data_IF_564407078067
#
_entry.id   IF_564407078067
#
_cell.length_a   1.000
_cell.length_b   1.000
_cell.length_c   1.000
_cell.angle_alpha   90.00
_cell.angle_beta   90.00
_cell.angle_gamma   90.00
#
_symmetry.space_group_name_H-M   'P 1'
#
loop_
_entity.id
_entity.type
_entity.pdbx_description
1 polymer ?
#
# COMPACT_ATOMS: atom_id res chain seq x y z
N UNK A 1 12.26 55.67 40.71
CA UNK A 1 11.15 56.47 40.48
C UNK A 1 10.08 55.45 39.52
N UNK A 2 8.67 55.66 40.21
CA UNK A 2 7.42 55.23 39.27
C UNK A 2 7.80 53.98 38.66
N UNK A 3 6.33 53.42 38.94
CA UNK A 3 5.12 53.00 39.67
C UNK A 3 3.92 52.29 39.13
N UNK A 4 3.60 50.99 39.70
CA UNK A 4 2.23 50.45 39.39
C UNK A 4 1.68 50.06 38.22
N UNK A 5 0.92 48.83 38.13
CA UNK A 5 -0.57 48.61 38.78
C UNK A 5 -0.57 47.15 38.80
N UNK A 6 -1.04 46.53 40.15
CA UNK A 6 -2.12 45.39 40.24
C UNK A 6 -3.07 44.06 39.22
N UNK A 7 -3.34 43.54 39.86
CA UNK A 7 -3.74 42.55 40.77
C UNK A 7 -5.48 42.08 40.35
N UNK A 8 -5.86 40.94 40.60
CA UNK A 8 -7.08 40.65 40.59
C UNK A 8 -7.27 38.98 41.23
N UNK A 9 -7.92 38.91 42.48
CA UNK A 9 -7.95 37.58 43.26
C UNK A 9 -9.69 38.29 43.53
N UNK A 10 -10.28 37.07 42.97
CA UNK A 10 -11.83 36.98 43.65
C UNK A 10 -12.19 35.76 44.94
N UNK A 11 -12.48 35.90 45.82
CA UNK A 11 -13.08 34.77 46.74
C UNK A 11 -14.39 34.19 46.37
N UNK A 12 -14.25 33.08 47.79
CA UNK A 12 -15.90 32.98 48.37
C UNK A 12 -16.70 31.36 47.56
N UNK A 13 -17.36 30.53 48.06
CA UNK A 13 -17.39 30.57 49.80
C UNK A 13 -18.10 28.83 49.72
N UNK A 14 -17.45 28.59 50.87
CA UNK A 14 -17.82 26.93 50.98
C UNK A 14 -19.28 26.63 51.71
N UNK A 15 -20.53 25.68 51.32
CA UNK A 15 -21.62 26.01 52.32
C UNK A 15 -21.30 23.93 52.92
N UNK A 16 -21.60 23.49 53.58
CA UNK A 16 -22.04 22.21 54.21
C UNK A 16 -23.55 21.59 54.03
N UNK A 17 -24.28 20.80 53.99
CA UNK A 17 -25.00 19.94 54.87
C UNK A 17 -25.33 18.90 54.22
N UNK A 18 -25.21 17.68 54.88
CA UNK A 18 -26.13 16.87 55.34
C UNK A 18 -27.56 15.94 54.63
N UNK A 19 -26.82 14.49 54.37
CA UNK A 19 -28.08 12.99 54.79
C UNK A 19 -29.44 13.13 53.53
N UNK A 20 -29.60 11.87 53.10
CA UNK A 20 -30.43 10.92 53.81
C UNK A 20 -30.54 9.39 52.93
N UNK A 21 -30.33 8.66 53.77
CA UNK A 21 -30.53 7.13 52.64
C UNK A 21 -31.70 7.04 52.15
N UNK A 22 -32.95 6.70 51.40
CA UNK A 22 -33.46 5.15 51.72
C UNK A 22 -33.69 4.67 50.32
N UNK A 23 -33.33 3.03 50.43
CA UNK A 23 -34.43 2.29 49.83
C UNK A 23 -35.29 2.11 48.74
N UNK A 24 -35.16 1.18 47.75
CA UNK A 24 -35.84 0.20 47.09
C UNK A 24 -37.04 1.02 45.89
N UNK A 25 -36.90 -0.54 45.10
CA UNK A 25 -37.96 -0.97 44.04
C UNK A 25 -37.94 -0.26 42.55
N UNK A 26 -37.31 -0.73 41.34
CA UNK A 26 -37.97 -1.04 40.11
C UNK A 26 -39.34 -0.17 39.26
N UNK A 27 -38.61 0.38 38.11
CA UNK A 27 -39.52 0.36 37.29
C UNK A 27 -38.72 1.26 35.99
N UNK A 28 -38.81 0.08 34.32
CA UNK A 28 -37.99 0.43 33.55
C UNK A 28 -37.53 2.00 32.92
N UNK A 29 -36.90 2.32 32.52
CA UNK A 29 -36.68 2.31 30.73
C UNK A 29 -35.40 3.15 30.51
N UNK A 30 -34.85 3.06 29.37
CA UNK A 30 -33.05 3.55 28.32
C UNK A 30 -32.14 4.04 28.94
N UNK A 31 -31.47 3.24 28.31
CA UNK A 31 -30.33 3.48 27.29
C UNK A 31 -29.02 2.96 28.15
N UNK A 32 -28.54 1.92 27.85
CA UNK A 32 -27.04 1.54 28.36
C UNK A 32 -26.25 1.68 26.97
N UNK A 33 -24.65 2.64 27.56
CA UNK A 33 -23.75 2.50 26.28
C UNK A 33 -22.85 1.66 27.07
N UNK A 34 -23.12 0.58 26.77
CA UNK A 34 -22.17 -0.64 27.10
C UNK A 34 -20.80 -0.51 25.29
N UNK A 35 -19.72 -0.51 26.15
CA UNK A 35 -18.39 -0.30 25.24
C UNK A 35 -18.13 -1.34 24.76
N UNK A 36 -18.81 -1.43 23.77
CA UNK A 36 -18.51 -2.90 22.85
C UNK A 36 -16.90 -2.99 22.49
N UNK A 37 -16.85 -4.37 22.62
CA UNK A 37 -15.12 -4.59 22.12
C UNK A 37 -15.03 -4.71 20.63
N UNK A 38 -13.76 -4.26 20.11
CA UNK A 38 -13.39 -3.89 18.90
C UNK A 38 -13.29 -5.17 18.33
N UNK A 39 -12.94 -6.73 19.05
CA UNK A 39 -12.87 -7.88 18.69
C UNK A 39 -14.23 -8.52 17.64
N UNK A 40 -15.18 -8.32 17.94
CA UNK A 40 -16.37 -9.04 17.31
C UNK A 40 -16.80 -8.46 15.79
N UNK A 41 -15.96 -7.58 14.96
CA UNK A 41 -15.84 -7.48 13.99
C UNK A 41 -15.10 -8.49 12.52
N UNK A 42 -14.59 -9.52 13.04
CA UNK A 42 -13.95 -10.41 12.30
C UNK A 42 -15.27 -11.14 11.69
N UNK A 43 -16.31 -10.23 10.66
CA UNK A 43 -17.74 -10.78 10.08
C UNK A 43 -16.55 -11.86 9.26
N UNK A 44 -17.24 -13.45 9.12
CA UNK A 44 -16.63 -14.13 8.15
C UNK A 44 -16.03 -13.34 6.68
N UNK A 45 -15.32 -13.75 6.25
CA UNK A 45 -14.88 -12.98 5.05
C UNK A 45 -16.03 -13.51 4.60
N UNK A 46 -16.66 -12.31 3.17
CA UNK A 46 -17.80 -12.52 2.30
C UNK A 46 -16.73 -13.80 1.52
N UNK A 47 -16.49 -14.51 1.71
CA UNK A 47 -15.90 -15.74 0.42
C UNK A 47 -16.64 -15.27 -0.93
N UNK A 48 -15.58 -14.85 -1.93
CA UNK A 48 -15.84 -14.36 -3.46
C UNK A 48 -16.34 -16.23 -4.08
N UNK A 49 -17.25 -16.24 -4.54
CA UNK A 49 -17.75 -17.30 -5.27
C UNK A 49 -17.56 -17.11 -6.54
N UNK A 50 -16.90 -17.77 -7.50
CA UNK A 50 -16.88 -17.68 -9.30
C UNK A 50 -18.46 -17.73 -9.23
N UNK A 51 -18.59 -17.13 -10.78
CA UNK A 51 -19.58 -17.19 -11.46
C UNK A 51 -19.90 -18.90 -12.65
N UNK A 52 -18.59 -19.81 -12.89
CA UNK A 52 -18.31 -20.47 -13.98
C UNK A 52 -18.06 -21.63 -12.92
N UNK A 53 -18.04 -22.92 -13.79
CA UNK A 53 -17.04 -23.91 -13.08
C UNK A 53 -15.31 -23.90 -13.34
N UNK A 54 -15.13 -24.64 -12.48
CA UNK A 54 -13.63 -24.47 -12.55
C UNK A 54 -12.79 -24.30 -14.13
N UNK A 55 -11.93 -23.77 -14.22
CA UNK A 55 -11.92 -23.63 -15.96
C UNK A 55 -10.30 -24.70 -16.06
N UNK A 56 -10.64 -25.40 -17.18
CA UNK A 56 -9.90 -26.93 -17.23
C UNK A 56 -8.74 -26.30 -17.40
N UNK A 57 -7.89 -25.44 -17.55
CA UNK A 57 -6.39 -25.03 -17.85
C UNK A 57 -6.08 -24.31 -16.14
N UNK A 58 -7.15 -24.51 -15.37
CA UNK A 58 -7.05 -23.78 -14.25
C UNK A 58 -7.37 -25.20 -12.82
N UNK A 59 -6.94 -26.11 -13.20
CA UNK A 59 -7.49 -27.16 -12.42
C UNK A 59 -7.18 -26.59 -10.87
N UNK A 60 -7.90 -26.28 -9.63
CA UNK A 60 -7.40 -26.41 -8.19
C UNK A 60 -6.80 -25.04 -8.18
N UNK A 61 -7.83 -24.43 -9.12
CA UNK A 61 -7.44 -22.60 -9.12
C UNK A 61 -8.34 -22.33 -7.66
N UNK A 62 -7.91 -21.23 -6.62
CA UNK A 62 -8.50 -20.91 -5.90
C UNK A 62 -9.67 -19.73 -6.11
N UNK A 63 -11.34 -20.51 -5.65
CA UNK A 63 -12.25 -19.67 -5.85
C UNK A 63 -11.88 -18.09 -6.07
N UNK A 64 -11.20 -17.36 -5.15
CA UNK A 64 -10.77 -15.54 -4.94
C UNK A 64 -10.27 -15.63 -6.46
N UNK A 65 -9.54 -16.10 -6.43
CA UNK A 65 -8.66 -15.94 -8.34
C UNK A 65 -9.66 -16.21 -9.11
N UNK A 66 -10.28 -17.43 -9.24
CA UNK A 66 -11.18 -17.42 -10.34
C UNK A 66 -12.22 -16.18 -10.75
N UNK A 67 -12.71 -15.83 -9.67
CA UNK A 67 -13.48 -14.51 -9.22
C UNK A 67 -13.00 -13.13 -10.22
N UNK A 68 -11.57 -12.98 -9.87
CA UNK A 68 -10.80 -12.01 -10.42
C UNK A 68 -10.81 -12.13 -11.88
N UNK A 69 -10.06 -13.26 -12.32
CA UNK A 69 -10.12 -13.95 -14.01
C UNK A 69 -11.27 -13.77 -14.53
N UNK A 70 -12.29 -14.15 -14.09
CA UNK A 70 -13.51 -14.09 -14.55
C UNK A 70 -13.80 -12.46 -14.43
N UNK A 71 -13.84 -11.78 -14.14
CA UNK A 71 -14.00 -10.30 -13.44
C UNK A 71 -13.17 -9.61 -14.94
N UNK A 72 -12.17 -9.82 -14.76
CA UNK A 72 -10.77 -8.95 -15.35
C UNK A 72 -11.64 -9.77 -16.93
N UNK A 73 -11.83 -10.38 -16.98
CA UNK A 73 -12.24 -11.11 -18.92
C UNK A 73 -13.72 -10.17 -19.06
N UNK A 74 -14.31 -9.88 -17.67
CA UNK A 74 -15.66 -9.48 -18.24
C UNK A 74 -15.62 -7.56 -18.91
N UNK A 75 -14.56 -7.69 -18.62
CA UNK A 75 -14.09 -6.20 -19.33
C UNK A 75 -14.10 -6.10 -20.98
N UNK A 76 -14.06 -7.29 -21.22
CA UNK A 76 -13.68 -7.62 -22.49
C UNK A 76 -12.61 -6.80 -23.29
N UNK A 77 -11.79 -6.31 -22.67
CA UNK A 77 -10.75 -5.99 -23.20
C UNK A 77 -9.75 -6.97 -24.40
N UNK A 78 -9.34 -5.96 -25.05
CA UNK A 78 -8.33 -6.93 -26.14
C UNK A 78 -7.02 -7.67 -25.85
N UNK A 79 -6.72 -8.76 -26.52
CA UNK A 79 -5.45 -9.71 -26.31
C UNK A 79 -4.44 -8.51 -26.28
N UNK A 80 -3.38 -8.54 -25.38
CA UNK A 80 -2.34 -6.84 -25.30
C UNK A 80 -1.42 -7.22 -26.53
N UNK A 81 -1.46 -8.38 -27.01
CA UNK A 81 -0.34 -8.90 -28.30
C UNK A 81 -0.78 -8.01 -29.71
N UNK A 82 -2.16 -8.08 -29.34
CA UNK A 82 -2.96 -7.34 -30.88
C UNK A 82 -2.93 -5.75 -30.87
N UNK A 83 -2.60 -4.97 -29.87
CA UNK A 83 -2.82 -3.71 -29.91
C UNK A 83 -1.34 -3.05 -29.77
N UNK A 84 -1.05 -1.85 -30.09
CA UNK A 84 0.04 -1.14 -29.63
C UNK A 84 -0.03 -1.16 -28.26
N UNK A 85 1.31 -0.38 -27.69
CA UNK A 85 1.78 -0.24 -26.43
C UNK A 85 1.53 0.85 -25.88
N UNK A 86 0.57 2.09 -26.41
CA UNK A 86 -0.47 3.19 -26.12
C UNK A 86 -1.68 2.50 -26.00
N UNK A 87 -1.99 1.34 -26.01
CA UNK A 87 -3.03 0.84 -26.26
C UNK A 87 -3.48 -0.28 -25.53
N UNK A 88 -2.19 -0.72 -25.13
CA UNK A 88 -2.12 -1.96 -24.34
C UNK A 88 -2.18 -1.15 -22.98
N UNK A 89 -1.75 -0.12 -22.80
CA UNK A 89 -1.32 0.21 -21.10
C UNK A 89 -2.79 1.04 -20.70
N UNK A 90 -3.51 1.14 -21.81
CA UNK A 90 -5.56 0.88 -21.35
C UNK A 90 -5.87 0.10 -21.06
N UNK A 91 -5.81 -0.69 -21.13
CA UNK A 91 -6.30 -2.01 -20.57
C UNK A 91 -6.71 -2.18 -19.28
N UNK A 92 -7.65 -3.09 -18.75
CA UNK A 92 -7.37 -2.78 -17.37
C UNK A 92 -6.84 -3.92 -16.97
N UNK A 93 -6.56 -3.86 -15.82
CA UNK A 93 -5.31 -4.52 -15.07
C UNK A 93 -6.15 -5.62 -14.16
N UNK A 94 -5.18 -6.47 -13.53
CA UNK A 94 -5.65 -7.38 -12.81
C UNK A 94 -6.12 -6.85 -10.99
N UNK A 95 -5.18 -5.80 -10.86
CA UNK A 95 -5.48 -4.63 -10.11
C UNK A 95 -7.32 -4.06 -10.34
N UNK A 96 -7.08 -3.62 -11.24
CA UNK A 96 -9.05 -3.12 -11.55
C UNK A 96 -9.90 -4.00 -11.23
N UNK A 97 -9.89 -5.05 -11.39
CA UNK A 97 -10.23 -6.35 -11.60
C UNK A 97 -10.49 -6.36 -10.00
N UNK A 98 -9.59 -6.60 -8.90
CA UNK A 98 -9.56 -6.81 -7.97
C UNK A 98 -10.38 -5.30 -7.06
N UNK A 99 -10.51 -4.36 -7.37
CA UNK A 99 -10.80 -3.59 -6.95
C UNK A 99 -12.12 -3.11 -7.16
N UNK A 100 -12.72 -3.28 -8.31
CA UNK A 100 -14.38 -3.38 -8.54
C UNK A 100 -14.63 -4.67 -7.86
N UNK A 101 -13.92 -6.08 -7.53
CA UNK A 101 -14.70 -6.75 -6.91
C UNK A 101 -14.97 -6.37 -4.86
N UNK A 102 -13.63 -5.84 -4.63
CA UNK A 102 -13.84 -5.08 -3.81
C UNK A 102 -14.91 -3.97 -3.22
N UNK A 103 -15.51 -3.08 -4.30
CA UNK A 103 -16.56 -2.34 -4.35
C UNK A 103 -17.96 -3.18 -4.62
N UNK A 104 -17.87 -3.93 -5.35
CA UNK A 104 -19.09 -5.13 -5.46
C UNK A 104 -19.87 -5.83 -3.73
N UNK A 105 -19.09 -6.04 -3.72
CA UNK A 105 -18.69 -7.10 -2.73
C UNK A 105 -19.44 -6.69 -1.07
N UNK A 106 -18.46 -5.11 -0.70
CA UNK A 106 -18.40 -4.22 0.36
C UNK A 106 -17.43 -5.06 1.12
N UNK A 107 -16.03 -5.42 0.49
CA UNK A 107 -14.95 -5.65 0.78
C UNK A 107 -14.13 -4.62 1.82
N UNK A 108 -13.89 -4.79 3.12
CA UNK A 108 -12.98 -4.15 3.81
C UNK A 108 -11.75 -4.12 3.49
N UNK A 109 -11.22 -2.86 2.87
CA UNK A 109 -9.42 -3.01 2.80
C UNK A 109 -9.10 -2.41 3.80
N UNK A 110 -7.83 -3.04 4.25
CA UNK A 110 -7.45 -2.53 5.55
C UNK A 110 -6.47 -1.01 5.48
N UNK A 111 -6.76 -0.69 6.62
CA UNK A 111 -5.59 0.76 6.42
C UNK A 111 -4.33 0.11 6.01
N UNK A 112 -3.52 1.29 5.54
CA UNK A 112 -2.28 0.99 4.86
C UNK A 112 -1.53 1.15 6.11
N UNK A 113 -0.38 0.46 6.13
CA UNK A 113 0.67 0.36 7.64
C UNK A 113 2.00 0.87 7.20
N UNK A 114 1.88 1.23 5.75
CA UNK A 114 3.13 2.19 5.44
C UNK A 114 2.41 3.30 5.03
N UNK A 115 3.42 4.53 5.11
CA UNK A 115 3.60 5.53 4.56
C UNK A 115 4.37 6.05 2.96
N UNK A 116 3.78 6.31 2.35
CA UNK A 116 4.26 6.30 0.69
C UNK A 116 4.91 7.77 0.51
N UNK A 117 5.98 7.81 0.03
CA UNK A 117 6.48 9.53 -0.83
C UNK A 117 7.44 9.00 -2.06
N UNK A 118 6.38 9.97 -3.18
CA UNK A 118 7.35 9.93 -4.56
C UNK A 118 8.40 10.61 -4.17
N UNK A 119 9.57 10.53 -5.08
CA UNK A 119 10.59 11.07 -5.24
C UNK A 119 11.45 10.88 -6.53
N UNK A 120 11.83 12.15 -7.48
CA UNK A 120 12.53 12.03 -8.79
C UNK A 120 14.63 11.33 -8.36
N UNK A 121 14.36 10.43 -9.00
CA UNK A 121 15.67 10.04 -8.88
C UNK A 121 16.76 10.71 -10.15
N UNK A 122 17.73 10.16 -10.35
CA UNK A 122 18.69 10.94 -11.31
C UNK A 122 18.94 9.21 -11.94
N UNK A 123 18.67 9.12 -13.80
CA UNK A 123 19.12 8.36 -14.92
C UNK A 123 19.83 8.73 -15.13
N UNK A 124 20.70 7.89 -16.33
CA UNK A 124 20.97 8.37 -17.61
C UNK A 124 20.12 8.94 -18.82
N UNK A 125 20.55 10.34 -19.13
CA UNK A 125 19.30 10.82 -19.77
C UNK A 125 18.50 11.62 -19.53
N UNK A 126 17.75 11.22 -17.47
CA UNK A 126 16.88 11.88 -17.45
C UNK A 126 16.96 11.64 -15.94
N UNK A 127 14.96 11.82 -15.58
CA UNK A 127 14.91 11.10 -14.28
C UNK A 127 13.46 10.16 -14.25
N UNK A 128 13.76 9.12 -13.30
CA UNK A 128 12.87 8.24 -13.24
C UNK A 128 12.07 8.77 -12.33
N UNK A 129 10.81 8.34 -11.56
CA UNK A 129 9.86 8.88 -10.53
C UNK A 129 10.03 7.02 -9.34
N UNK A 130 10.54 6.93 -7.99
CA UNK A 130 10.16 6.00 -7.44
C UNK A 130 9.51 6.46 -5.86
N UNK A 131 8.73 5.59 -5.65
CA UNK A 131 7.62 5.65 -4.75
C UNK A 131 8.57 5.02 -3.70
N UNK A 132 8.48 5.45 -2.28
CA UNK A 132 9.32 4.91 -1.42
C UNK A 132 8.30 4.46 -0.23
N UNK A 133 7.92 3.41 0.28
CA UNK A 133 7.13 2.95 0.93
C UNK A 133 7.78 2.64 2.34
N UNK A 134 7.63 3.42 3.36
CA UNK A 134 7.79 2.96 5.05
C UNK A 134 7.56 2.46 6.06
N UNK A 135 7.62 1.50 6.74
CA UNK A 135 6.62 1.25 7.92
C UNK A 135 6.34 2.53 8.92
N UNK A 136 5.19 2.67 9.33
CA UNK A 136 4.46 3.46 10.07
C UNK A 136 5.20 2.82 11.61
N UNK A 137 5.29 4.54 12.29
CA UNK A 137 5.73 4.18 13.79
C UNK A 137 7.01 3.20 14.09
N UNK A 138 7.70 3.23 13.34
CA UNK A 138 9.39 2.80 13.27
C UNK A 138 10.20 3.98 13.56
N UNK A 139 11.01 4.03 14.29
CA UNK A 139 12.09 4.50 14.89
C UNK A 139 13.78 4.39 14.74
N UNK A 140 13.66 3.13 14.30
CA UNK A 140 15.06 2.46 14.19
C UNK A 140 15.78 2.63 12.50
N UNK A 141 16.45 1.74 12.39
CA UNK A 141 17.42 2.66 11.03
C UNK A 141 16.81 0.78 10.15
N UNK A 142 15.92 1.06 9.17
CA UNK A 142 15.27 -0.19 8.25
C UNK A 142 16.05 -0.65 7.37
N UNK A 143 15.93 -1.80 6.87
CA UNK A 143 16.16 -2.66 5.47
C UNK A 143 15.94 -1.95 4.55
N UNK A 144 16.40 -2.01 3.66
CA UNK A 144 15.73 -1.63 2.05
C UNK A 144 15.63 -2.64 1.05
N UNK A 145 14.61 -2.56 0.32
CA UNK A 145 14.22 -3.27 -0.56
C UNK A 145 14.11 -2.97 -1.66
N UNK A 146 14.88 -2.63 -3.11
CA UNK A 146 14.33 -1.88 -4.34
C UNK A 146 13.48 -3.08 -4.96
N UNK A 147 12.38 -2.15 -5.44
CA UNK A 147 11.40 -3.17 -5.82
C UNK A 147 10.95 -2.70 -7.48
N UNK A 148 11.28 -3.38 -8.46
CA UNK A 148 11.13 -3.50 -9.88
C UNK A 148 9.47 -3.91 -10.25
N UNK A 149 8.81 -3.26 -10.90
CA UNK A 149 7.24 -4.02 -11.45
C UNK A 149 7.31 -4.83 -12.64
N UNK A 150 6.46 -5.76 -12.69
CA UNK A 150 6.37 -6.55 -13.71
C UNK A 150 6.06 -5.28 -15.27
N UNK A 151 5.71 -6.58 -15.88
CA UNK A 151 4.93 -5.38 -17.21
C UNK A 151 5.15 -5.73 -18.54
N UNK A 152 6.08 -6.68 -18.51
CA UNK A 152 7.07 -7.35 -20.08
C UNK A 152 7.71 -6.18 -20.73
N UNK A 153 8.15 -5.31 -19.49
CA UNK A 153 8.80 -4.03 -20.04
C UNK A 153 8.07 -2.78 -20.91
N UNK A 154 6.68 -3.02 -21.07
CA UNK A 154 6.00 -2.06 -22.33
C UNK A 154 4.45 -1.79 -21.44
N UNK A 155 3.83 -2.81 -20.69
CA UNK A 155 2.58 -2.24 -19.77
C UNK A 155 2.80 -1.86 -18.21
N UNK A 156 1.84 -1.75 -17.54
CA UNK A 156 2.00 -1.66 -16.21
C UNK A 156 2.72 -0.61 -15.60
N UNK A 157 2.43 0.08 -14.30
CA UNK A 157 3.55 0.87 -13.81
C UNK A 157 3.57 0.82 -12.17
N UNK A 158 4.28 1.82 -10.99
CA UNK A 158 4.47 2.10 -9.93
C UNK A 158 2.95 1.48 -9.24
N UNK A 159 1.75 2.39 -10.28
CA UNK A 159 0.14 2.44 -9.45
C UNK A 159 -0.08 1.23 -9.53
N UNK A 160 -0.11 0.32 -10.57
CA UNK A 160 -0.44 -1.18 -10.59
C UNK A 160 -0.25 -1.86 -9.86
N UNK A 161 1.47 -1.91 -9.99
CA UNK A 161 1.79 -2.76 -8.19
C UNK A 161 1.68 -2.41 -7.01
N UNK A 162 0.78 -0.97 -7.09
CA UNK A 162 1.12 -0.43 -5.37
C UNK A 162 0.60 -1.11 -4.59
N UNK A 163 0.03 -2.28 -4.27
CA UNK A 163 -0.47 -3.42 -3.75
C UNK A 163 0.52 -4.17 -3.57
N UNK A 164 1.24 -4.51 -4.29
CA UNK A 164 2.32 -5.52 -4.07
C UNK A 164 3.62 -5.17 -3.04
N UNK A 165 4.13 -3.82 -4.12
CA UNK A 165 5.15 -3.03 -2.87
C UNK A 165 4.87 -2.70 -1.49
N UNK A 166 3.38 -2.34 -1.65
CA UNK A 166 2.92 -1.40 -0.01
C UNK A 166 3.10 -3.32 0.88
N UNK A 167 2.45 -4.30 0.45
CA UNK A 167 2.43 -5.78 1.06
C UNK A 167 3.69 -6.13 1.36
N UNK A 168 4.53 -5.83 0.70
CA UNK A 168 6.22 -6.31 1.13
C UNK A 168 6.32 -5.16 1.90
N UNK A 169 6.44 -4.13 2.30
CA UNK A 169 6.75 -3.10 2.92
C UNK A 169 5.77 -3.34 4.49
N UNK A 170 4.75 -4.19 4.70
CA UNK A 170 4.55 -4.41 5.52
C UNK A 170 4.35 -5.68 6.40
N UNK A 171 4.77 -6.92 5.48
CA UNK A 171 5.26 -7.95 5.89
C UNK A 171 6.88 -8.18 5.89
N UNK A 172 6.95 -7.43 5.88
CA UNK A 172 8.64 -7.37 5.65
C UNK A 172 9.16 -6.23 6.70
N UNK A 173 8.79 -5.66 7.45
CA UNK A 173 8.83 -4.13 7.60
C UNK A 173 10.14 -3.46 7.52
N UNK A 174 10.45 -3.99 6.24
CA UNK A 174 11.46 -3.14 5.34
C UNK A 174 10.99 -2.00 4.39
N UNK A 175 12.03 -0.52 4.22
CA UNK A 175 11.23 0.44 3.65
C UNK A 175 11.45 -0.23 1.89
N UNK A 176 10.37 0.55 1.19
CA UNK A 176 10.29 0.02 0.11
C UNK A 176 10.70 0.32 -1.04
N UNK A 177 11.46 1.00 -2.18
CA UNK A 177 11.96 1.50 -2.99
C UNK A 177 11.26 1.01 -3.99
N UNK A 178 9.89 1.40 -4.23
CA UNK A 178 9.38 0.83 -6.33
C UNK A 178 9.93 2.15 -7.32
N UNK A 179 10.56 1.69 -8.71
CA UNK A 179 11.15 1.99 -9.33
C UNK A 179 10.06 2.02 -10.36
N UNK A 180 10.00 3.13 -11.11
CA UNK A 180 9.33 3.47 -12.35
C UNK A 180 10.28 3.83 -13.20
N UNK A 181 10.86 2.44 -13.49
CA UNK A 181 11.96 2.57 -14.98
C UNK A 181 10.93 2.50 -16.38
N UNK A 182 11.58 3.71 -16.67
CA UNK A 182 11.17 4.08 -18.61
C UNK A 182 10.62 2.49 -19.32
N UNK A 183 10.03 2.29 -19.77
CA UNK A 183 9.34 1.25 -20.94
C UNK A 183 9.54 1.51 -22.28
N UNK A 184 9.62 0.21 -22.68
CA UNK A 184 9.66 0.01 -24.71
C UNK A 184 8.26 0.33 -24.51
N UNK A 185 8.05 0.40 -26.21
CA UNK A 185 9.12 0.74 -27.31
C UNK A 185 9.88 1.48 -27.24
N UNK A 186 9.51 2.95 -26.73
CA UNK A 186 9.78 4.12 -26.50
C UNK A 186 11.64 4.06 -25.76
N UNK A 187 11.99 3.58 -24.85
CA UNK A 187 13.12 3.03 -24.89
C UNK A 187 13.12 1.52 -24.72
N UNK A 188 14.23 1.67 -25.65
CA UNK A 188 14.50 -0.13 -25.94
C UNK A 188 15.71 -0.26 -24.77
N UNK A 189 15.51 -1.77 -25.10
CA UNK A 189 16.96 -2.26 -24.02
C UNK A 189 18.36 -1.48 -24.67
N UNK A 190 18.79 -1.35 -23.98
CA UNK A 190 19.19 -1.50 -22.11
C UNK A 190 18.86 -0.17 -21.21
N UNK A 191 17.40 0.48 -21.81
CA UNK A 191 17.20 1.72 -20.64
C UNK A 191 16.63 0.96 -19.55
N UNK A 192 15.79 0.18 -19.73
CA UNK A 192 14.97 -0.13 -18.13
C UNK A 192 15.93 -0.47 -17.19
N UNK A 193 16.80 -1.73 -17.87
CA UNK A 193 18.09 -1.80 -16.88
C UNK A 193 19.44 -1.24 -16.08
N UNK A 194 19.50 0.44 -17.26
CA UNK A 194 20.01 1.39 -16.86
C UNK A 194 19.75 2.21 -15.98
N UNK A 195 18.43 2.89 -15.79
CA UNK A 195 17.57 3.08 -15.28
C UNK A 195 16.87 2.33 -13.59
N UNK A 196 17.19 1.01 -13.52
CA UNK A 196 16.99 0.18 -12.39
C UNK A 196 18.21 -0.05 -11.61
N UNK A 197 19.30 0.46 -12.40
CA UNK A 197 21.01 0.30 -11.63
C UNK A 197 21.11 1.78 -11.42
N UNK A 198 20.71 2.52 -12.27
CA UNK A 198 20.92 3.61 -11.44
C UNK A 198 20.27 3.92 -10.25
N UNK A 199 18.58 3.62 -10.32
CA UNK A 199 18.16 3.38 -8.43
C UNK A 199 18.87 2.52 -7.91
N UNK A 200 18.90 1.51 -7.72
CA UNK A 200 19.98 0.73 -7.19
C UNK A 200 21.06 1.59 -6.72
N UNK A 201 22.18 2.30 -7.58
CA UNK A 201 23.23 3.23 -6.83
C UNK A 201 22.69 4.62 -6.21
N UNK A 202 21.47 5.13 -6.92
CA UNK A 202 20.92 5.79 -6.20
C UNK A 202 20.28 5.58 -4.48
N UNK A 203 19.78 4.62 -4.35
CA UNK A 203 19.27 4.25 -2.74
C UNK A 203 20.81 3.51 -2.44
N UNK A 204 21.88 2.97 -2.53
CA UNK A 204 22.60 2.38 -1.70
C UNK A 204 23.45 4.07 -1.42
N UNK A 205 23.27 5.39 -1.80
CA UNK A 205 23.89 6.70 -1.41
C UNK A 205 23.53 7.05 -0.92
N UNK A 206 21.55 6.95 -0.98
CA UNK A 206 21.14 8.13 -0.24
C UNK A 206 19.83 7.41 1.27
N UNK A 207 20.08 5.53 0.92
CA UNK A 207 19.25 4.59 2.07
C UNK A 207 19.17 5.94 3.83
N UNK A 208 20.22 6.25 3.99
CA UNK A 208 20.35 6.58 5.37
C UNK A 208 19.47 8.13 5.11
N UNK A 209 19.05 8.76 4.36
CA UNK A 209 18.85 10.00 4.33
C UNK A 209 16.82 9.79 4.36
N UNK A 210 16.10 8.33 4.22
CA UNK A 210 14.83 8.16 4.38
C UNK A 210 14.80 7.04 5.43
N UNK A 211 16.02 6.96 6.04
CA UNK A 211 16.16 5.90 7.37
C UNK A 211 16.26 4.56 7.34
N UNK A 212 16.58 4.40 6.04
CA UNK A 212 16.95 3.26 5.53
C UNK A 212 18.28 2.51 5.93
N UNK A 213 18.72 1.82 5.99
CA UNK A 213 20.31 0.83 5.98
C UNK A 213 21.08 0.21 4.79
N UNK A 214 22.06 1.61 4.50
CA UNK A 214 23.11 1.17 3.08
C UNK A 214 23.47 -0.36 3.09
N UNK A 215 23.88 -1.09 4.09
CA UNK A 215 24.64 -2.19 4.27
C UNK A 215 23.42 -3.26 3.99
N UNK A 216 21.70 -2.90 4.27
CA UNK A 216 20.87 -3.76 4.72
C UNK A 216 20.00 -4.06 3.31
N UNK A 217 20.22 -4.03 1.76
CA UNK A 217 19.74 -3.99 0.80
C UNK A 217 19.12 -5.18 -0.09
N UNK A 218 18.21 -5.41 -0.21
CA UNK A 218 17.73 -6.24 -1.41
C UNK A 218 16.90 -5.84 -2.40
N UNK A 219 16.91 -6.87 -3.53
CA UNK A 219 16.10 -6.41 -4.87
C UNK A 219 15.07 -7.43 -5.01
N UNK A 220 14.22 -7.01 -5.86
CA UNK A 220 13.03 -7.92 -5.81
C UNK A 220 12.12 -7.03 -7.01
N UNK A 221 11.49 -8.29 -7.78
CA UNK A 221 10.58 -7.77 -8.82
C UNK A 221 9.87 -8.85 -9.23
N UNK A 222 8.93 -8.73 -10.27
CA UNK A 222 7.90 -10.06 -10.58
C UNK A 222 8.11 -9.87 -12.19
N UNK A 223 7.73 -10.70 -12.58
CA UNK A 223 8.22 -10.92 -13.68
C UNK A 223 9.24 -10.28 -15.17
N UNK A 224 9.22 -9.41 -15.55
CA UNK A 224 10.23 -8.42 -16.25
C UNK A 224 10.86 -7.81 -15.05
N UNK A 225 10.34 -7.52 -14.03
CA UNK A 225 10.83 -6.96 -12.55
C UNK A 225 11.92 -8.05 -11.89
N UNK A 226 11.19 -9.17 -12.48
CA UNK A 226 12.13 -10.27 -11.43
C UNK A 226 13.49 -10.32 -12.45
N UNK A 227 13.33 -10.27 -13.73
CA UNK A 227 14.29 -10.38 -14.55
C UNK A 227 15.53 -8.81 -14.35
N UNK A 228 15.11 -7.88 -13.78
CA UNK A 228 15.74 -6.73 -13.72
C UNK A 228 16.41 -6.76 -12.57
N UNK A 229 15.48 -7.90 -11.42
CA UNK A 229 16.31 -7.91 -9.54
C UNK A 229 17.51 -8.47 -9.95
N UNK A 230 17.35 -9.80 -11.16
CA UNK A 230 18.56 -10.60 -11.35
C UNK A 230 19.63 -10.65 -11.81
N UNK A 231 19.22 -9.31 -12.69
CA UNK A 231 20.66 -8.05 -13.51
C UNK A 231 21.42 -7.55 -12.40
N UNK A 232 20.59 -7.08 -11.39
CA UNK A 232 20.88 -6.29 -10.58
C UNK A 232 21.99 -6.77 -9.81
N UNK A 233 21.68 -8.14 -9.67
CA UNK A 233 22.46 -9.03 -8.58
C UNK A 233 23.72 -9.62 -9.26
N UNK A 234 24.08 -9.44 -10.57
CA UNK A 234 25.30 -9.65 -11.50
C UNK A 234 25.97 -8.39 -11.23
N UNK A 235 25.50 -7.49 -11.47
CA UNK A 235 26.15 -6.23 -11.98
C UNK A 235 26.73 -5.41 -11.11
#
# INVERSE_FOLDING_TARGET
MKIKYLSGSAIVLSIFLLAACNSNKTSNTTSDTTVADSAERQKEAKTLKPAGPEPEWGKGIKPEMQTVIEKLESFGDKPIETLTAVEARKNHTVKDAVMDLIAEHGILMPAPKCDTVGKAVPVPGGKVHVRIYTPKGNAEVLPVVIYYHGGGFVIANIDVYHASAQALCEETGAIVVSVGYRLAPENKFPTAHNDSFAAYEWVTKNAASFNGDPARIAVVGESAGGNLAANMSIM
#
